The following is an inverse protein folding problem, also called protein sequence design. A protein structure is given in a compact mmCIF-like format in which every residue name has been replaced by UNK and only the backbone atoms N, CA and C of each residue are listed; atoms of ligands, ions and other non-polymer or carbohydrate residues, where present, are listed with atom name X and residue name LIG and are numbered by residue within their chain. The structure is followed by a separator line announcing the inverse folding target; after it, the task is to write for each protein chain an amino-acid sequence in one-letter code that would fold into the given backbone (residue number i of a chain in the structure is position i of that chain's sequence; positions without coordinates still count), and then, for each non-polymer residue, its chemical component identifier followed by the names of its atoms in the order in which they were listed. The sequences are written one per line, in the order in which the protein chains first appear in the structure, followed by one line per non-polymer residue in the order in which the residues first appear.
data_IF_465349699102
#
_entry.id   IF_465349699102
#
_cell.length_a   1.000
_cell.length_b   1.000
_cell.length_c   1.000
_cell.angle_alpha   90.00
_cell.angle_beta   90.00
_cell.angle_gamma   90.00
#
_symmetry.space_group_name_H-M   'P 1'
#
loop_
_entity.id
_entity.type
_entity.pdbx_description
1 polymer ?
#
# COMPACT_ATOMS: atom_id res chain seq x y z
N UNK A 1 -51.46 -24.33 12.70
CA UNK A 1 -50.16 -25.18 12.98
C UNK A 1 -49.93 -25.23 11.21
N UNK A 2 -49.01 -24.47 10.61
CA UNK A 2 -48.56 -24.42 9.72
C UNK A 2 -47.21 -25.34 9.25
N UNK A 3 -47.73 -26.48 8.73
CA UNK A 3 -46.45 -27.23 8.79
C UNK A 3 -45.64 -27.25 7.15
N UNK A 4 -44.80 -25.91 6.98
CA UNK A 4 -44.01 -25.72 5.83
C UNK A 4 -43.82 -27.48 5.26
N UNK A 5 -44.23 -27.53 3.98
CA UNK A 5 -43.95 -28.82 3.31
C UNK A 5 -42.75 -28.53 2.65
N UNK A 6 -41.17 -28.52 3.26
CA UNK A 6 -40.11 -28.67 2.22
C UNK A 6 -40.60 -29.61 1.22
N UNK A 7 -40.59 -29.64 0.05
CA UNK A 7 -40.99 -30.37 -1.00
C UNK A 7 -39.78 -31.08 -1.45
N UNK A 8 -39.80 -32.32 -1.86
CA UNK A 8 -39.03 -33.34 -2.21
C UNK A 8 -37.80 -32.77 -3.16
N UNK A 9 -38.58 -31.52 -4.05
CA UNK A 9 -38.25 -31.02 -4.68
C UNK A 9 -37.09 -29.99 -4.39
N UNK A 10 -37.40 -29.47 -3.90
CA UNK A 10 -36.04 -28.43 -3.04
C UNK A 10 -35.04 -29.28 -2.67
N UNK A 11 -35.58 -30.45 -2.05
CA UNK A 11 -34.20 -31.39 -1.59
C UNK A 11 -33.33 -31.98 -2.48
N UNK A 12 -34.18 -32.28 -3.84
CA UNK A 12 -33.23 -33.11 -5.09
C UNK A 12 -32.18 -31.66 -5.62
N UNK A 13 -32.75 -30.50 -5.69
CA UNK A 13 -32.20 -29.66 -6.70
C UNK A 13 -30.82 -28.75 -5.67
N UNK A 14 -30.97 -29.47 -4.09
CA UNK A 14 -29.79 -28.97 -3.07
C UNK A 14 -28.59 -29.71 -3.50
N UNK A 15 -29.35 -31.06 -3.26
CA UNK A 15 -28.41 -32.36 -3.56
C UNK A 15 -27.59 -31.98 -4.77
N UNK A 16 -28.07 -31.86 -5.80
CA UNK A 16 -28.00 -31.72 -7.33
C UNK A 16 -26.80 -30.45 -7.19
N UNK A 17 -27.09 -29.40 -6.95
CA UNK A 17 -26.12 -27.95 -6.74
C UNK A 17 -24.98 -28.50 -5.73
N UNK A 18 -24.84 -29.24 -4.70
CA UNK A 18 -24.18 -29.71 -3.83
C UNK A 18 -23.20 -30.44 -4.73
N UNK A 19 -23.53 -31.57 -5.01
CA UNK A 19 -22.98 -32.50 -5.75
C UNK A 19 -21.87 -31.70 -7.13
N UNK A 20 -23.10 -30.55 -8.19
CA UNK A 20 -21.91 -29.47 -8.75
C UNK A 20 -20.66 -28.83 -8.47
N UNK A 21 -21.69 -28.13 -7.21
CA UNK A 21 -20.30 -27.38 -6.45
C UNK A 21 -19.10 -28.29 -6.15
N UNK A 22 -18.99 -29.84 -5.32
CA UNK A 22 -18.26 -30.50 -5.35
C UNK A 22 -17.27 -30.38 -6.34
N UNK A 23 -17.87 -31.05 -7.15
CA UNK A 23 -17.40 -31.10 -8.86
C UNK A 23 -16.42 -29.73 -9.67
N UNK A 24 -17.05 -29.04 -9.14
CA UNK A 24 -16.39 -27.27 -9.75
C UNK A 24 -15.26 -27.28 -8.47
N UNK A 25 -15.18 -27.68 -7.36
CA UNK A 25 -14.17 -27.41 -6.45
C UNK A 25 -12.74 -28.66 -6.57
N UNK A 26 -12.88 -29.49 -6.96
CA UNK A 26 -12.03 -30.56 -7.21
C UNK A 26 -11.67 -30.14 -8.50
N UNK A 27 -12.19 -29.43 -10.03
CA UNK A 27 -12.00 -29.49 -11.07
C UNK A 27 -11.23 -27.87 -11.48
N UNK A 28 -11.46 -26.78 -10.61
CA UNK A 28 -10.89 -25.58 -10.25
C UNK A 28 -9.90 -25.04 -10.83
N UNK A 29 -9.88 -24.66 -12.41
CA UNK A 29 -8.20 -24.37 -12.65
C UNK A 29 -7.51 -23.23 -11.34
N UNK A 30 -6.26 -23.50 -11.41
CA UNK A 30 -5.13 -22.96 -10.66
C UNK A 30 -5.25 -21.36 -10.90
N UNK A 31 -4.75 -20.50 -9.77
CA UNK A 31 -5.19 -18.81 -9.77
C UNK A 31 -4.15 -18.67 -11.51
N UNK A 32 -3.07 -19.24 -11.26
CA UNK A 32 -1.64 -19.31 -12.65
C UNK A 32 -2.67 -19.73 -13.59
N UNK A 33 -2.93 -21.06 -13.72
CA UNK A 33 -3.55 -21.04 -15.35
C UNK A 33 -4.90 -20.33 -15.61
N UNK A 34 -5.32 -19.34 -14.68
CA UNK A 34 -6.18 -18.95 -15.46
C UNK A 34 -5.96 -17.86 -15.83
N UNK A 35 -4.44 -16.88 -15.15
CA UNK A 35 -3.61 -15.95 -15.53
C UNK A 35 -3.13 -16.32 -16.94
N UNK A 36 -2.25 -17.60 -16.95
CA UNK A 36 -1.63 -17.93 -18.18
C UNK A 36 -2.97 -17.81 -19.59
N UNK A 37 -3.99 -18.30 -19.24
CA UNK A 37 -4.93 -17.71 -20.06
C UNK A 37 -5.59 -16.66 -20.20
N UNK A 38 -5.13 -15.49 -19.81
CA UNK A 38 -5.67 -14.71 -20.13
C UNK A 38 -7.04 -14.02 -19.58
N UNK A 39 -7.41 -15.19 -18.49
CA UNK A 39 -8.45 -14.65 -18.05
C UNK A 39 -8.67 -13.75 -17.08
N UNK A 40 -7.36 -13.87 -16.03
CA UNK A 40 -7.40 -13.00 -15.22
C UNK A 40 -5.90 -12.46 -15.40
N UNK A 41 -5.91 -10.91 -15.71
CA UNK A 41 -4.76 -9.46 -16.14
C UNK A 41 -4.26 -9.48 -14.92
N UNK A 42 -2.63 -9.25 -14.82
CA UNK A 42 -2.11 -8.62 -13.73
C UNK A 42 -2.90 -7.46 -13.73
N UNK A 43 -2.96 -7.13 -12.12
CA UNK A 43 -3.35 -5.81 -11.42
C UNK A 43 -2.71 -5.22 -10.96
N UNK A 44 -2.97 -3.84 -10.78
CA UNK A 44 -1.56 -2.68 -10.39
C UNK A 44 -1.82 -2.92 -9.13
N UNK A 45 -2.88 -3.40 -7.97
CA UNK A 45 -3.20 -3.55 -6.94
C UNK A 45 -2.58 -4.95 -6.27
N UNK A 46 -2.38 -5.32 -5.70
CA UNK A 46 -2.55 -6.29 -5.06
C UNK A 46 -0.76 -7.57 -5.45
N UNK A 47 0.29 -6.67 -6.68
CA UNK A 47 0.96 -7.27 -7.68
C UNK A 47 2.34 -6.94 -6.87
N UNK A 48 3.49 -7.69 -7.29
CA UNK A 48 4.84 -7.44 -6.50
C UNK A 48 5.55 -5.94 -7.32
N UNK A 49 5.36 -4.96 -6.42
CA UNK A 49 6.33 -3.91 -7.22
C UNK A 49 7.00 -4.14 -8.08
N UNK A 50 8.40 -4.73 -8.09
CA UNK A 50 8.85 -5.33 -9.44
C UNK A 50 8.34 -5.72 -10.51
N UNK A 51 6.68 -6.39 -10.28
CA UNK A 51 6.24 -6.48 -11.57
C UNK A 51 5.43 -5.39 -12.42
N UNK A 52 4.79 -5.04 -11.63
CA UNK A 52 4.02 -3.66 -12.30
C UNK A 52 5.16 -2.38 -12.17
N UNK A 53 6.10 -2.15 -12.19
CA UNK A 53 7.35 -1.35 -12.53
C UNK A 53 8.09 -2.22 -14.17
N UNK A 54 8.71 -3.02 -13.95
CA UNK A 54 8.56 -3.73 -15.26
C UNK A 54 8.08 -3.70 -16.07
N UNK A 55 6.63 -3.90 -16.35
CA UNK A 55 5.54 -3.54 -17.28
C UNK A 55 5.25 -1.96 -17.15
N UNK A 56 6.00 -1.14 -16.52
CA UNK A 56 5.45 -0.03 -16.99
C UNK A 56 6.88 0.39 -17.48
N UNK A 57 8.00 -0.34 -17.66
CA UNK A 57 9.15 0.92 -17.73
C UNK A 57 9.72 1.67 -16.85
N UNK A 58 9.86 1.43 -15.60
CA UNK A 58 9.56 2.79 -14.64
C UNK A 58 10.08 1.55 -13.56
N UNK A 59 10.66 2.57 -12.55
CA UNK A 59 10.78 2.30 -11.11
C UNK A 59 10.10 2.56 -10.05
N UNK A 60 9.01 3.32 -10.53
CA UNK A 60 7.55 3.78 -9.60
C UNK A 60 6.79 3.97 -10.25
N UNK A 61 5.74 2.97 -9.63
CA UNK A 61 4.46 3.17 -10.41
C UNK A 61 3.90 3.75 -10.86
N UNK A 62 3.09 4.44 -11.66
CA UNK A 62 2.44 5.76 -12.40
C UNK A 62 1.35 5.35 -11.55
N UNK A 63 0.67 4.84 -10.76
CA UNK A 63 -0.52 5.32 -10.06
C UNK A 63 0.10 5.86 -8.64
N UNK A 64 1.05 5.03 -7.94
CA UNK A 64 1.75 6.15 -6.82
C UNK A 64 2.04 7.67 -7.29
N UNK A 65 2.77 7.67 -8.64
CA UNK A 65 3.26 9.48 -9.06
C UNK A 65 2.02 9.98 -9.26
N UNK A 66 1.08 9.36 -9.91
CA UNK A 66 -0.63 10.65 -10.50
C UNK A 66 -0.83 11.00 -8.56
N UNK A 67 -0.87 9.52 -7.88
CA UNK A 67 -1.70 9.81 -6.70
C UNK A 67 -0.77 10.87 -5.77
N UNK A 68 0.49 11.24 -5.84
CA UNK A 68 1.18 11.85 -5.33
C UNK A 68 1.00 13.63 -6.42
N UNK A 69 1.01 13.38 -7.47
CA UNK A 69 1.15 14.76 -8.09
C UNK A 69 -0.59 15.47 -7.68
N UNK A 70 -1.58 15.03 -7.20
CA UNK A 70 -2.71 14.89 -7.16
C UNK A 70 -2.76 15.83 -5.57
N UNK A 71 -2.17 15.08 -4.87
CA UNK A 71 -2.42 15.58 -3.14
C UNK A 71 -1.07 17.07 -3.29
N UNK A 72 0.00 17.29 -4.27
CA UNK A 72 0.64 17.86 -4.05
C UNK A 72 -0.28 19.37 -4.76
N UNK A 73 -1.34 18.78 -5.75
CA UNK A 73 -2.20 20.09 -6.57
C UNK A 73 -3.01 20.62 -5.45
N UNK A 74 -3.62 20.12 -4.99
CA UNK A 74 -5.07 19.76 -4.43
C UNK A 74 -5.21 19.80 -2.63
N UNK A 75 -3.99 18.75 -2.02
CA UNK A 75 -4.31 17.95 -0.76
C UNK A 75 -3.40 18.67 0.48
N UNK A 76 -2.27 19.59 -0.16
CA UNK A 76 -1.23 20.15 0.72
C UNK A 76 -1.89 20.25 2.15
N UNK A 77 -2.97 21.45 2.08
CA UNK A 77 -3.81 22.73 3.01
C UNK A 77 -4.69 21.53 3.28
N UNK A 78 -5.53 20.62 3.21
CA UNK A 78 -6.36 19.97 3.72
C UNK A 78 -6.40 19.51 5.39
N UNK A 79 -6.94 19.56 5.84
CA UNK A 79 -6.72 19.01 7.24
C UNK A 79 -6.77 17.53 7.52
N UNK A 80 -5.99 17.13 8.28
CA UNK A 80 -5.97 15.31 8.10
C UNK A 80 -5.47 14.79 7.48
N UNK A 81 -4.51 15.04 5.91
CA UNK A 81 -4.56 14.81 4.92
C UNK A 81 -3.25 13.31 5.03
N UNK A 82 -3.99 12.41 4.63
CA UNK A 82 -3.43 10.87 5.13
C UNK A 82 -3.87 10.16 6.48
N UNK A 83 -4.63 10.97 6.76
CA UNK A 83 -5.31 10.44 8.50
C UNK A 83 -6.78 10.22 8.12
N UNK A 84 -7.02 11.43 7.49
CA UNK A 84 -8.87 11.03 7.56
C UNK A 84 -9.12 10.30 6.32
N UNK A 85 -10.22 9.16 6.51
CA UNK A 85 -10.44 8.36 5.56
C UNK A 85 -11.16 8.65 4.61
N UNK A 86 -11.11 8.55 3.53
CA UNK A 86 -12.17 8.68 2.45
C UNK A 86 -13.01 7.67 1.97
N UNK A 87 -14.32 7.70 1.37
CA UNK A 87 -15.17 7.08 1.06
C UNK A 87 -14.74 6.00 0.28
N UNK A 88 -14.71 4.45 1.54
CA UNK A 88 -14.43 3.19 0.80
C UNK A 88 -14.74 2.74 -0.14
N UNK A 89 -16.16 2.44 -0.91
CA UNK A 89 -16.75 1.98 -2.00
C UNK A 89 -16.12 3.07 -3.01
N UNK A 90 -16.08 4.55 -2.96
CA UNK A 90 -15.70 5.42 -3.99
C UNK A 90 -13.55 4.64 -4.26
N UNK A 91 -12.81 4.58 -3.08
CA UNK A 91 -11.50 4.31 -2.86
C UNK A 91 -11.64 2.64 -3.80
N UNK A 92 -12.59 1.89 -3.82
CA UNK A 92 -12.42 0.72 -4.36
C UNK A 92 -13.01 0.42 -5.62
N UNK A 93 -13.82 1.50 -5.87
CA UNK A 93 -14.00 2.19 -7.46
C UNK A 93 -12.89 2.51 -8.34
N UNK A 94 -11.85 3.02 -7.28
CA UNK A 94 -10.65 3.63 -8.17
C UNK A 94 -9.95 2.58 -7.91
N UNK A 95 -9.98 1.66 -7.29
CA UNK A 95 -8.54 0.75 -7.40
C UNK A 95 -9.32 -0.26 -8.49
N UNK A 96 -10.45 -1.01 -8.43
CA UNK A 96 -11.46 -1.30 -9.73
C UNK A 96 -10.44 -0.91 -11.56
N UNK A 97 -10.97 0.55 -11.31
CA UNK A 97 -10.19 1.41 -12.96
C UNK A 97 -9.14 1.48 -12.87
N UNK A 98 -8.39 1.66 -12.04
CA UNK A 98 -6.95 1.28 -12.05
C UNK A 98 -5.97 0.02 -12.48
N UNK A 99 -6.96 -1.24 -11.69
CA UNK A 99 -6.48 -2.47 -12.29
C UNK A 99 -7.42 -2.70 -13.87
N UNK A 100 -7.48 -2.23 -14.27
CA UNK A 100 -8.35 -2.07 -15.50
C UNK A 100 -7.34 -1.61 -16.63
N UNK A 101 -6.33 -0.71 -16.42
CA UNK A 101 -5.67 -0.26 -16.87
C UNK A 101 -6.38 0.59 -17.99
N UNK A 102 -7.85 1.38 -17.75
CA UNK A 102 -8.11 2.38 -18.22
C UNK A 102 -7.57 3.52 -18.00
N UNK A 103 -7.92 4.75 -19.10
CA UNK A 103 -7.55 5.77 -18.65
C UNK A 103 -7.72 6.62 -17.55
N UNK A 104 -7.18 6.81 -16.58
CA UNK A 104 -7.48 7.36 -15.25
C UNK A 104 -6.91 8.61 -15.05
N UNK A 105 -8.24 9.59 -15.07
CA UNK A 105 -7.92 11.11 -14.74
C UNK A 105 -8.33 11.20 -13.64
N UNK A 106 -7.60 11.33 -12.29
CA UNK A 106 -7.95 11.86 -10.98
C UNK A 106 -8.39 13.39 -10.42
N UNK A 107 -8.36 14.07 -11.91
CA UNK A 107 -8.80 15.75 -11.79
C UNK A 107 -10.63 15.67 -12.11
N UNK A 108 -10.75 14.76 -12.72
CA UNK A 108 -12.08 14.41 -12.82
C UNK A 108 -13.48 14.68 -11.36
N UNK A 109 -14.78 14.64 -11.35
CA UNK A 109 -15.23 15.17 -10.31
C UNK A 109 -15.61 13.83 -9.50
N UNK A 110 -15.17 12.80 -10.23
CA UNK A 110 -15.74 11.83 -9.55
C UNK A 110 -14.67 11.30 -8.11
N UNK A 111 -13.46 11.32 -8.42
CA UNK A 111 -12.23 11.62 -7.34
C UNK A 111 -12.43 12.94 -6.59
N UNK A 112 -13.23 14.38 -6.73
CA UNK A 112 -12.97 15.15 -6.06
C UNK A 112 -12.38 15.04 -4.34
N UNK A 113 -13.01 14.26 -3.70
CA UNK A 113 -12.57 13.72 -2.27
C UNK A 113 -11.21 13.57 -2.09
N UNK A 114 -10.32 14.30 -1.47
CA UNK A 114 -8.68 13.95 -2.09
C UNK A 114 -8.87 12.68 -1.13
N UNK A 115 -9.31 12.72 0.27
CA UNK A 115 -9.37 11.99 0.87
C UNK A 115 -9.46 10.18 0.21
N UNK A 116 -10.26 10.32 -0.74
CA UNK A 116 -10.26 9.32 -1.79
C UNK A 116 -8.94 8.74 -2.82
N UNK A 117 -8.02 9.27 -2.87
CA UNK A 117 -7.00 9.42 -3.51
C UNK A 117 -6.05 9.27 -2.74
N UNK A 118 -6.18 9.71 -1.53
CA UNK A 118 -5.18 9.11 -0.37
C UNK A 118 -5.02 7.86 0.53
N UNK A 119 -6.65 7.51 0.67
CA UNK A 119 -7.08 6.36 0.81
C UNK A 119 -6.70 5.28 -0.18
N UNK A 120 -6.60 5.55 -1.27
CA UNK A 120 -6.29 4.49 -2.22
C UNK A 120 -5.06 4.68 -2.02
N UNK A 121 -3.97 5.16 -2.53
CA UNK A 121 -2.66 5.34 -2.43
C UNK A 121 -2.45 4.55 -0.84
N UNK A 122 -2.74 4.61 -0.05
CA UNK A 122 -2.59 3.77 1.47
C UNK A 122 -2.91 2.18 1.27
N UNK A 123 -4.10 1.82 0.33
CA UNK A 123 -4.57 0.82 0.05
C UNK A 123 -3.41 -0.11 -0.94
N UNK A 124 -3.10 1.04 -1.74
CA UNK A 124 -1.76 0.39 -2.71
C UNK A 124 -0.96 -0.49 -1.99
N UNK A 125 -0.13 0.46 -0.81
CA UNK A 125 1.09 -0.50 -0.46
C UNK A 125 0.45 -1.30 0.96
N UNK A 126 -0.92 -1.34 1.22
CA UNK A 126 -1.15 -2.21 2.20
C UNK A 126 -1.18 -3.72 1.16
N UNK A 127 -2.24 -3.63 -0.32
CA UNK A 127 -2.43 -4.78 -0.79
C UNK A 127 -1.13 -4.96 -1.82
N UNK A 128 0.35 -4.65 -1.44
CA UNK A 128 1.62 -5.03 -1.97
C UNK A 128 1.76 -6.94 -0.74
N UNK A 129 1.89 -7.93 -2.10
CA UNK A 129 2.03 -9.11 -1.50
C UNK A 129 3.78 -9.19 -0.28
N UNK A 130 4.30 -8.00 -0.63
CA UNK A 130 5.76 -7.86 0.24
C UNK A 130 5.59 -6.24 0.25
N UNK A 131 5.70 -6.03 1.86
CA UNK A 131 5.87 -3.83 2.23
C UNK A 131 6.53 -3.57 1.50
N UNK A 132 6.83 -2.47 1.21
CA UNK A 132 7.41 -1.60 0.69
C UNK A 132 9.02 -2.13 1.18
N UNK A 133 9.19 -1.63 2.22
CA UNK A 133 10.05 -2.49 3.11
C UNK A 133 10.21 -4.08 3.29
N UNK A 134 11.04 -4.63 2.57
CA UNK A 134 11.00 -6.03 2.68
C UNK A 134 11.46 -7.01 3.76
N UNK A 135 10.26 -7.73 3.95
CA UNK A 135 10.39 -8.57 5.33
C UNK A 135 12.01 -9.21 5.54
N UNK A 136 12.76 -9.35 4.05
CA UNK A 136 14.11 -9.48 4.97
C UNK A 136 14.61 -8.57 5.01
N UNK A 137 14.48 -7.29 5.30
CA UNK A 137 15.56 -5.72 5.62
C UNK A 137 14.77 -5.35 6.97
N UNK A 138 13.50 -6.14 7.37
CA UNK A 138 12.90 -5.58 8.62
C UNK A 138 13.75 -5.57 9.86
N UNK A 139 14.19 -6.74 10.17
CA UNK A 139 14.68 -6.56 11.68
C UNK A 139 16.04 -6.23 11.41
N UNK A 140 17.14 -5.78 10.70
CA UNK A 140 17.75 -4.66 9.96
C UNK A 140 17.43 -3.27 10.44
N UNK A 141 16.37 -3.04 9.77
CA UNK A 141 16.26 -1.66 9.88
C UNK A 141 15.99 -1.28 11.45
N UNK A 142 15.27 -2.27 12.51
CA UNK A 142 15.19 -2.23 13.62
C UNK A 142 15.88 -2.32 14.42
N UNK A 143 17.19 -3.19 13.92
CA UNK A 143 18.32 -2.67 14.39
C UNK A 143 19.35 -1.99 14.77
N UNK A 144 19.02 -1.09 13.49
CA UNK A 144 19.48 0.42 12.98
C UNK A 144 19.06 1.39 13.95
N UNK A 145 17.86 1.87 14.21
CA UNK A 145 16.73 2.61 14.79
C UNK A 145 17.23 2.12 16.27
N UNK A 146 17.68 1.12 16.78
CA UNK A 146 18.35 1.03 18.26
C UNK A 146 19.36 1.51 18.75
N UNK A 147 20.56 1.97 17.51
CA UNK A 147 21.40 2.31 17.62
C UNK A 147 21.54 3.57 18.59
N UNK A 148 22.31 3.90 19.55
CA UNK A 148 22.68 4.78 20.96
C UNK A 148 23.08 6.09 19.86
N UNK A 149 23.67 5.94 18.97
CA UNK A 149 24.13 7.07 17.89
C UNK A 149 23.03 7.49 17.12
N UNK A 150 22.87 8.93 17.26
CA UNK A 150 22.03 9.51 15.89
C UNK A 150 22.50 9.58 14.94
N UNK A 151 23.65 9.62 14.41
CA UNK A 151 24.27 10.21 13.01
C UNK A 151 24.50 8.34 12.41
N UNK A 152 24.97 7.62 13.61
CA UNK A 152 25.13 5.80 13.45
C UNK A 152 23.95 5.57 13.07
N UNK A 153 22.73 5.56 13.41
CA UNK A 153 21.06 5.73 12.60
C UNK A 153 21.09 5.94 11.62
N UNK A 154 21.47 7.08 11.52
CA UNK A 154 21.16 7.62 9.69
C UNK A 154 21.96 7.15 8.81
N UNK A 155 22.90 7.05 9.37
CA UNK A 155 24.00 5.87 7.96
C UNK A 155 23.77 4.76 7.80
N UNK A 156 23.40 3.99 8.64
CA UNK A 156 22.90 2.63 8.66
C UNK A 156 21.59 2.50 7.96
N UNK A 157 20.52 3.98 8.43
CA UNK A 157 19.24 3.41 7.26
C UNK A 157 19.74 3.77 6.14
N UNK A 158 20.67 4.55 5.65
CA UNK A 158 20.82 5.30 4.55
C UNK A 158 21.93 4.06 4.31
N UNK A 159 22.46 2.67 4.21
CA UNK A 159 22.80 2.26 3.58
C UNK A 159 21.93 1.27 2.90
N UNK A 160 21.14 0.87 4.30
CA UNK A 160 19.93 -0.02 4.30
C UNK A 160 19.27 0.30 3.20
N UNK A 161 18.78 1.66 2.95
CA UNK A 161 17.78 2.18 1.71
C UNK A 161 18.99 2.09 0.66
N UNK A 162 19.66 2.28 0.04
CA UNK A 162 20.64 1.47 -1.10
C UNK A 162 20.91 0.12 -1.52
N UNK A 163 20.79 -0.55 -0.10
CA UNK A 163 20.88 -1.86 -0.47
C UNK A 163 18.99 -2.42 -1.47
N UNK A 164 17.88 -1.69 -0.70
CA UNK A 164 16.95 -2.71 -1.55
C UNK A 164 17.05 -2.23 -3.11
N UNK A 165 15.97 -2.99 -3.70
CA UNK A 165 15.73 -3.18 -5.15
C UNK A 165 14.99 -1.90 -5.79
N UNK A 166 15.93 -1.33 -6.92
CA UNK A 166 15.40 0.00 -7.30
C UNK A 166 14.17 0.52 -7.24
N UNK A 167 13.21 -0.61 -7.50
CA UNK A 167 11.18 -0.52 -7.53
C UNK A 167 10.85 0.39 -5.38
N UNK A 168 11.69 -0.53 -4.60
CA UNK A 168 11.03 -0.13 -3.69
C UNK A 168 12.10 1.27 -3.40
N UNK A 169 13.05 1.46 -3.24
CA UNK A 169 14.48 2.39 -3.38
C UNK A 169 13.65 3.84 -3.63
N UNK A 170 13.43 3.91 -5.15
CA UNK A 170 12.75 5.24 -6.00
C UNK A 170 11.48 5.64 -5.30
N UNK A 171 10.54 4.52 -5.21
CA UNK A 171 9.30 4.66 -4.55
C UNK A 171 9.79 5.11 -2.87
N UNK A 172 10.11 5.01 -2.62
CA UNK A 172 10.34 5.30 -1.22
C UNK A 172 11.34 6.40 -1.23
N UNK A 173 12.17 6.62 -1.80
CA UNK A 173 12.85 8.13 -1.98
C UNK A 173 11.36 9.60 -2.50
N UNK A 174 10.85 8.80 -3.66
CA UNK A 174 9.31 9.98 -3.98
C UNK A 174 8.35 10.03 -3.10
N UNK A 175 8.02 8.70 -2.28
CA UNK A 175 7.01 8.74 -1.10
C UNK A 175 7.45 9.75 0.01
N UNK A 176 8.55 9.37 0.19
CA UNK A 176 9.27 10.17 1.75
C UNK A 176 9.42 11.58 1.02
N UNK A 177 10.03 11.97 0.17
CA UNK A 177 9.87 13.15 -0.43
C UNK A 177 8.59 13.86 -1.08
N UNK A 178 7.63 13.33 -1.21
CA UNK A 178 6.21 14.05 -0.82
C UNK A 178 5.55 14.32 0.74
N UNK A 179 5.57 13.02 1.50
CA UNK A 179 5.54 13.58 2.79
C UNK A 179 6.69 14.81 3.92
N UNK A 180 7.60 14.89 3.30
CA UNK A 180 8.17 16.35 3.49
C UNK A 180 7.68 17.68 3.34
N UNK A 181 6.76 17.71 2.18
CA UNK A 181 6.23 18.63 1.74
C UNK A 181 4.33 18.83 2.37
N UNK A 182 4.29 17.58 2.71
CA UNK A 182 3.01 17.30 3.48
C UNK A 182 3.48 18.43 4.91
N UNK A 183 4.31 17.99 5.89
CA UNK A 183 5.06 18.11 6.77
C UNK A 183 5.10 19.84 7.08
N UNK A 184 5.67 20.48 5.88
CA UNK A 184 5.96 21.44 5.40
C UNK A 184 5.29 22.43 5.80
N UNK A 185 3.49 21.79 5.61
CA UNK A 185 2.33 22.34 5.36
C UNK A 185 1.85 22.02 6.79
N UNK A 186 2.28 21.48 8.03
CA UNK A 186 1.74 21.17 9.13
C UNK A 186 0.76 22.26 9.79
N UNK A 187 0.74 23.78 9.59
CA UNK A 187 0.38 24.73 10.27
C UNK A 187 -1.36 24.50 9.39
N UNK A 188 -1.15 24.12 8.25
CA UNK A 188 -2.27 24.46 7.74
C UNK A 188 -3.27 22.94 7.82
N UNK A 189 -2.54 22.00 7.13
CA UNK A 189 -2.83 20.79 7.15
C UNK A 189 -2.78 19.57 8.55
N UNK A 190 -2.31 20.27 9.66
CA UNK A 190 -2.29 19.50 11.21
C UNK A 190 -1.55 18.05 10.73
N UNK A 191 -0.83 17.57 10.16
CA UNK A 191 -0.24 16.60 9.82
C UNK A 191 1.40 16.50 10.69
N UNK A 192 1.55 16.37 11.76
CA UNK A 192 3.17 16.19 11.97
C UNK A 192 3.82 15.31 11.35
N UNK A 193 5.23 14.75 11.62
CA UNK A 193 5.94 13.52 11.43
C UNK A 193 5.23 12.61 12.07
N UNK A 194 4.75 12.42 13.20
CA UNK A 194 4.69 11.63 14.21
C UNK A 194 3.61 11.06 13.52
N UNK A 195 2.32 12.05 13.55
CA UNK A 195 1.21 11.50 12.55
C UNK A 195 0.48 10.83 11.64
N UNK A 196 2.31 11.38 10.84
CA UNK A 196 2.33 10.20 9.31
C UNK A 196 2.93 8.96 9.40
N UNK A 197 4.23 9.26 10.74
CA UNK A 197 4.71 7.96 10.80
C UNK A 197 3.84 6.96 11.75
N UNK A 198 2.29 7.51 12.48
CA UNK A 198 1.61 6.47 12.90
C UNK A 198 0.88 5.60 11.35
N UNK A 199 0.29 6.76 10.69
CA UNK A 199 -0.73 5.83 9.28
C UNK A 199 0.45 5.50 8.98
N UNK A 200 1.89 5.61 8.08
CA UNK A 200 2.33 4.92 7.34
C UNK A 200 3.24 3.76 7.64
N UNK A 201 3.90 4.25 8.95
CA UNK A 201 4.57 3.10 9.90
C UNK A 201 4.23 1.41 9.34
N UNK A 202 2.30 1.21 9.69
CA UNK A 202 2.02 -0.28 9.61
C UNK A 202 1.69 -0.43 7.86
N UNK A 203 1.49 0.87 7.75
CA UNK A 203 1.46 0.46 5.77
C UNK A 203 2.73 -0.08 4.85
N UNK A 204 3.68 0.82 5.39
CA UNK A 204 5.24 0.47 4.44
C UNK A 204 5.73 -0.70 5.32
N UNK A 205 5.65 -0.95 6.63
CA UNK A 205 6.31 -1.76 7.32
C UNK A 205 5.71 -3.09 7.76
N UNK A 206 6.01 -4.40 7.45
CA UNK A 206 4.76 -5.57 8.55
C UNK A 206 5.79 -6.63 8.35
N UNK A 207 6.00 -7.01 9.90
CA UNK A 207 6.40 -8.11 9.96
C UNK A 207 5.95 -9.74 10.02
N UNK A 208 7.21 -10.35 9.36
CA UNK A 208 6.22 -11.56 8.44
C UNK A 208 5.94 -12.55 9.68
N UNK A 209 6.12 -12.28 10.76
CA UNK A 209 5.82 -13.14 11.65
C UNK A 209 5.40 -12.43 13.09
N UNK A 210 4.22 -12.87 13.17
CA UNK A 210 3.52 -11.48 14.14
C UNK A 210 3.82 -12.45 15.71
N UNK A 211 4.75 -13.42 15.36
CA UNK A 211 5.39 -14.18 16.91
C UNK A 211 6.11 -13.58 18.08
N UNK A 212 6.25 -12.10 17.56
CA UNK A 212 6.69 -10.98 18.64
C UNK A 212 5.76 -10.42 19.18
N UNK A 213 6.24 -9.48 20.52
CA UNK A 213 5.10 -8.37 20.68
C UNK A 213 4.64 -7.49 19.86
N UNK A 214 3.31 -8.22 19.43
CA UNK A 214 3.00 -6.71 18.53
C UNK A 214 3.40 -5.40 18.80
N UNK A 215 3.34 -5.12 20.20
CA UNK A 215 2.79 -3.47 20.22
C UNK A 215 4.35 -3.01 20.00
N UNK A 216 5.76 -3.99 20.45
CA UNK A 216 6.64 -3.27 20.24
C UNK A 216 7.06 -3.36 18.52
N UNK A 217 6.66 -4.09 17.93
CA UNK A 217 6.96 -4.24 16.45
C UNK A 217 6.15 -3.10 15.46
N UNK A 218 4.60 -2.29 16.24
CA UNK A 218 4.34 -0.74 16.25
C UNK A 218 5.08 0.31 16.18
N UNK A 219 5.51 -0.07 17.57
CA UNK A 219 6.33 1.86 18.08
C UNK A 219 7.76 1.42 16.69
N UNK A 220 8.22 0.01 16.66
CA UNK A 220 9.57 0.61 15.47
C UNK A 220 9.02 0.87 13.89
N UNK A 221 7.82 0.55 13.58
CA UNK A 221 7.53 0.70 12.52
C UNK A 221 6.78 2.40 12.22
N UNK A 222 6.62 3.28 13.05
CA UNK A 222 6.32 4.15 13.48
C UNK A 222 7.73 4.67 13.67
N UNK A 223 8.79 4.63 14.22
CA UNK A 223 9.94 5.14 14.51
C UNK A 223 10.73 4.89 13.20
N UNK A 224 10.79 4.02 12.46
CA UNK A 224 11.15 3.76 11.66
C UNK A 224 10.95 5.13 10.39
N UNK A 225 9.61 5.06 9.90
CA UNK A 225 8.88 5.59 9.19
C UNK A 225 9.12 7.63 9.80
N UNK A 226 9.14 7.91 11.03
CA UNK A 226 9.40 9.19 11.38
C UNK A 226 11.27 9.45 11.17
N UNK A 227 12.12 8.53 11.43
CA UNK A 227 13.56 8.75 11.26
C UNK A 227 13.41 8.72 9.64
N UNK A 228 13.31 8.32 8.58
CA UNK A 228 13.26 8.12 7.17
C UNK A 228 12.23 9.80 6.84
N UNK A 229 11.39 10.14 7.46
CA UNK A 229 10.98 11.49 7.38
C UNK A 229 11.93 12.55 7.74
N UNK A 230 12.25 12.80 8.76
CA UNK A 230 12.48 13.68 9.34
C UNK A 230 14.41 14.22 9.27
N UNK A 231 15.02 12.79 8.76
CA UNK A 231 16.37 12.49 7.88
C UNK A 231 16.16 12.58 6.85
N UNK A 232 14.63 12.47 6.07
CA UNK A 232 14.88 12.43 4.48
C UNK A 232 16.06 12.80 3.58
N UNK A 233 16.39 14.21 3.52
CA UNK A 233 17.40 14.57 2.96
C UNK A 233 18.84 14.35 3.13
N UNK A 234 19.39 13.60 4.32
CA UNK A 234 20.37 12.80 4.99
C UNK A 234 20.46 11.73 4.68
N UNK A 235 19.22 10.79 4.24
CA UNK A 235 19.22 9.50 3.69
C UNK A 235 18.98 9.32 2.42
N UNK A 236 18.14 10.40 1.70
CA UNK A 236 18.05 10.48 0.49
C UNK A 236 19.61 10.81 -0.68
N UNK A 237 20.54 11.49 -0.01
CA UNK A 237 21.51 11.90 -0.09
C UNK A 237 21.31 13.23 -1.03
N UNK A 238 21.70 14.30 -0.82
CA UNK A 238 21.40 16.04 -1.27
C UNK A 238 22.35 15.59 -3.12
N UNK A 239 21.42 15.78 -3.80
CA UNK A 239 21.99 15.53 -5.15
C UNK A 239 20.74 15.36 -5.98
N UNK A 240 19.98 16.83 -6.81
CA UNK A 240 19.84 17.39 -7.78
C UNK A 240 18.03 17.76 -7.08
N UNK A 241 17.95 18.90 -7.06
CA UNK A 241 17.00 20.10 -7.25
C UNK A 241 17.05 19.90 -9.29
#
# INVERSE_FOLDING_TARGET
MFRLYHSALDTSDKNRVKSRLKKFITRRPSLKTLQEKGLIKDQIFGSHPHTVCECENSTVSWFVKQCIEVVKKRGLDVDGIYRVSGNLATIQKLRFIVNQEEKLNLDDSQWEDIHVVTGALKMFFRELPEPLFPYSFFEQFVEAIKKPDNNARIETIKFLVQKLPPPNRDTMKVLFGHFTKVVARASKNLMSTQSLGIVFGPTLLRAENEAGNMAIHMVYQNQIAELMLSKYNEISGSGED
#
